data_IF_763877295105
#
_entry.id   IF_763877295105
#
_cell.length_a   1.000
_cell.length_b   1.000
_cell.length_c   1.000
_cell.angle_alpha   90.00
_cell.angle_beta   90.00
_cell.angle_gamma   90.00
#
_symmetry.space_group_name_H-M   'P 1'
#
loop_
_entity.id
_entity.type
_entity.pdbx_description
1 polymer ?
#
# COMPACT_ATOMS: atom_id res chain seq x y z
N UNK A 1 -32.72 22.11 -26.32
CA UNK A 1 -32.52 23.48 -26.10
C UNK A 1 -31.80 23.65 -24.50
N UNK A 2 -32.00 24.78 -24.07
CA UNK A 2 -31.21 25.66 -22.90
C UNK A 2 -30.47 24.96 -22.01
N UNK A 3 -29.37 25.33 -21.95
CA UNK A 3 -27.89 25.37 -21.15
C UNK A 3 -28.35 25.86 -19.93
N UNK A 4 -27.73 25.64 -18.75
CA UNK A 4 -27.56 26.45 -17.52
C UNK A 4 -26.12 26.93 -16.75
N UNK A 5 -25.96 27.58 -17.11
CA UNK A 5 -24.36 28.22 -16.80
C UNK A 5 -24.73 28.89 -15.73
N UNK A 6 -24.00 28.19 -14.57
CA UNK A 6 -23.72 28.91 -13.12
C UNK A 6 -22.77 30.21 -13.54
N UNK A 7 -22.58 31.40 -13.19
CA UNK A 7 -21.87 32.48 -13.00
C UNK A 7 -21.58 33.15 -11.54
N UNK A 8 -20.63 33.63 -11.14
CA UNK A 8 -20.17 33.53 -9.86
C UNK A 8 -20.50 35.02 -9.47
N UNK A 9 -20.39 36.04 -7.99
CA UNK A 9 -20.05 37.10 -7.86
C UNK A 9 -19.86 37.03 -6.54
N UNK A 10 -18.76 37.10 -6.07
CA UNK A 10 -17.59 38.04 -4.65
C UNK A 10 -18.32 38.99 -4.42
N UNK A 11 -19.13 39.16 -2.74
CA UNK A 11 -19.06 40.36 -1.93
C UNK A 11 -18.46 39.92 -0.85
N UNK A 12 -17.11 40.92 -0.56
CA UNK A 12 -16.44 41.08 0.36
C UNK A 12 -17.42 41.26 1.86
N UNK A 13 -17.29 41.01 2.95
CA UNK A 13 -17.88 42.00 3.98
C UNK A 13 -16.45 43.00 5.31
N UNK A 14 -16.47 43.96 5.06
CA UNK A 14 -15.47 44.37 5.74
C UNK A 14 -15.61 43.92 7.24
N UNK A 15 -14.69 44.17 7.96
CA UNK A 15 -14.30 43.99 9.62
C UNK A 15 -15.12 45.79 10.03
N UNK A 16 -15.65 45.62 10.87
CA UNK A 16 -15.74 46.85 11.90
C UNK A 16 -15.51 46.38 13.64
N UNK A 17 -14.09 46.83 14.14
CA UNK A 17 -14.13 47.24 15.31
C UNK A 17 -15.13 47.76 16.07
N UNK A 18 -15.19 46.89 17.22
CA UNK A 18 -16.24 47.83 18.31
C UNK A 18 -15.07 47.16 19.35
N UNK A 19 -14.46 48.39 19.98
CA UNK A 19 -14.10 48.36 21.21
C UNK A 19 -14.83 47.78 22.57
N UNK A 20 -14.58 46.71 23.46
CA UNK A 20 -14.67 46.47 24.99
C UNK A 20 -14.00 47.49 25.73
N UNK A 21 -15.03 48.23 26.49
CA UNK A 21 -14.39 48.73 28.02
C UNK A 21 -14.95 48.10 28.63
N UNK A 22 -13.97 47.51 28.86
CA UNK A 22 -14.02 47.12 30.96
C UNK A 22 -14.23 47.81 31.73
N UNK A 23 -15.00 47.31 32.59
CA UNK A 23 -15.30 48.30 34.01
C UNK A 23 -15.02 47.40 35.23
N UNK A 24 -14.40 47.26 36.35
CA UNK A 24 -14.43 46.53 37.54
C UNK A 24 -15.38 46.70 38.24
N UNK A 25 -15.90 45.15 38.84
CA UNK A 25 -17.05 45.29 39.93
C UNK A 25 -16.40 44.51 41.03
N UNK A 26 -15.84 45.67 42.14
CA UNK A 26 -15.53 45.20 43.39
C UNK A 26 -16.67 45.12 44.35
N UNK A 27 -16.83 44.37 44.83
CA UNK A 27 -17.49 43.97 46.82
C UNK A 27 -18.76 43.80 46.75
N UNK A 28 -18.55 42.64 47.50
CA UNK A 28 -19.44 41.94 49.11
C UNK A 28 -21.39 42.54 48.79
N UNK A 29 -21.71 41.39 49.15
CA UNK A 29 -23.17 41.54 50.02
C UNK A 29 -24.33 40.58 49.79
N UNK A 30 -24.71 39.59 50.81
CA UNK A 30 -25.43 39.04 51.05
C UNK A 30 -27.07 39.75 51.04
N UNK A 31 -27.91 38.71 50.43
CA UNK A 31 -29.16 38.26 51.03
C UNK A 31 -30.39 37.63 49.87
N UNK A 32 -31.06 36.85 50.51
CA UNK A 32 -32.00 35.74 50.45
C UNK A 32 -33.36 36.84 49.77
N UNK A 33 -34.14 36.35 48.92
CA UNK A 33 -35.37 36.21 48.81
C UNK A 33 -36.43 35.75 48.14
N UNK A 34 -36.74 34.75 48.25
CA UNK A 34 -38.05 34.74 47.17
C UNK A 34 -39.07 35.38 47.82
N UNK A 35 -40.09 35.70 46.59
CA UNK A 35 -41.46 35.43 46.55
C UNK A 35 -42.44 35.41 45.41
N UNK A 36 -43.44 34.71 44.86
CA UNK A 36 -44.04 33.74 44.18
C UNK A 36 -45.18 35.61 43.84
N UNK A 37 -45.72 35.60 42.49
CA UNK A 37 -46.90 35.79 41.91
C UNK A 37 -46.82 37.37 41.16
N UNK A 38 -47.18 37.80 40.03
CA UNK A 38 -47.90 38.19 39.51
C UNK A 38 -48.27 37.97 38.29
N UNK A 39 -49.60 37.39 37.94
CA UNK A 39 -49.75 37.49 36.71
C UNK A 39 -50.13 38.17 35.65
N UNK A 40 -49.97 37.55 34.04
CA UNK A 40 -50.23 38.40 33.37
C UNK A 40 -50.12 40.27 32.82
N UNK A 41 -49.41 40.44 32.42
CA UNK A 41 -49.12 41.13 30.80
C UNK A 41 -48.72 40.47 29.66
N UNK A 42 -49.00 40.28 28.63
CA UNK A 42 -48.89 39.64 27.52
C UNK A 42 -47.80 40.97 27.17
N UNK A 43 -46.35 40.76 26.87
CA UNK A 43 -45.06 41.71 26.23
C UNK A 43 -44.29 40.54 25.93
N UNK A 44 -44.43 39.98 24.39
CA UNK A 44 -43.01 39.51 24.30
C UNK A 44 -41.90 40.28 24.32
N UNK A 45 -41.39 39.68 25.38
CA UNK A 45 -40.11 40.74 25.67
C UNK A 45 -39.22 39.16 24.45
N UNK A 46 -38.55 39.29 24.12
CA UNK A 46 -37.74 38.52 23.19
C UNK A 46 -36.73 38.33 24.21
N UNK A 47 -36.77 36.84 24.49
CA UNK A 47 -35.48 36.10 25.21
C UNK A 47 -33.87 36.64 25.05
N UNK A 48 -33.46 36.96 26.16
CA UNK A 48 -31.87 37.08 25.33
C UNK A 48 -31.49 35.78 25.28
N UNK A 49 -31.31 35.49 23.75
CA UNK A 49 -30.89 34.73 23.20
C UNK A 49 -29.32 34.41 23.91
N UNK A 50 -28.72 34.11 24.51
CA UNK A 50 -27.69 33.95 25.43
C UNK A 50 -27.44 33.55 26.75
N UNK A 51 -28.68 32.80 27.08
CA UNK A 51 -27.70 32.03 28.50
C UNK A 51 -26.77 31.15 28.26
N UNK A 52 -25.46 31.21 28.27
CA UNK A 52 -25.03 30.42 28.31
C UNK A 52 -24.70 29.65 29.67
N UNK A 53 -25.20 28.70 29.66
CA UNK A 53 -25.21 27.62 31.12
C UNK A 53 -23.94 27.57 31.32
N UNK A 54 -22.96 27.97 32.25
CA UNK A 54 -21.56 27.85 32.31
C UNK A 54 -21.91 26.31 33.56
N UNK A 55 -21.74 25.54 33.22
CA UNK A 55 -21.40 24.33 33.72
C UNK A 55 -20.72 24.54 35.22
N UNK A 56 -20.95 24.86 36.18
CA UNK A 56 -19.79 24.96 38.08
C UNK A 56 -19.76 23.82 38.13
N UNK A 57 -18.97 22.71 37.69
CA UNK A 57 -18.66 21.70 38.86
C UNK A 57 -17.80 22.11 39.90
N UNK A 58 -18.99 21.95 40.82
CA UNK A 58 -18.17 22.47 42.34
C UNK A 58 -16.70 21.04 42.25
N UNK A 59 -16.15 21.08 42.12
CA UNK A 59 -14.76 20.47 42.61
C UNK A 59 -14.44 21.00 43.75
N UNK A 60 -14.17 19.73 44.42
CA UNK A 60 -13.24 19.87 46.17
C UNK A 60 -12.20 18.85 45.93
N UNK A 61 -11.40 18.62 46.94
CA UNK A 61 -10.09 18.11 46.79
C UNK A 61 -10.46 16.31 46.74
N UNK A 62 -11.82 16.15 48.01
CA UNK A 62 -11.97 14.83 48.27
C UNK A 62 -12.58 14.28 46.67
N UNK A 63 -13.05 14.83 45.69
CA UNK A 63 -13.57 14.71 44.07
C UNK A 63 -13.07 14.54 43.07
N UNK A 64 -11.71 14.87 43.45
CA UNK A 64 -10.74 14.67 42.01
C UNK A 64 -10.63 13.16 41.96
N UNK A 65 -10.39 13.23 40.68
CA UNK A 65 -9.79 11.11 40.15
C UNK A 65 -9.09 11.44 39.86
N UNK A 66 -7.98 10.33 39.39
CA UNK A 66 -6.71 10.26 38.59
C UNK A 66 -6.96 10.64 37.47
N UNK A 67 -5.28 10.83 37.28
CA UNK A 67 -5.20 10.94 35.40
C UNK A 67 -5.93 10.12 34.44
N UNK A 68 -5.80 8.60 34.57
CA UNK A 68 -6.23 7.44 33.95
C UNK A 68 -7.83 7.51 33.94
N UNK A 69 -8.69 8.03 35.19
CA UNK A 69 -9.85 7.71 35.09
C UNK A 69 -10.61 8.88 34.03
N UNK A 70 -10.11 10.30 34.66
CA UNK A 70 -10.41 11.18 33.20
C UNK A 70 -10.22 10.72 32.31
N UNK A 71 -9.04 10.59 31.60
CA UNK A 71 -8.96 9.75 30.13
C UNK A 71 -9.49 8.96 29.64
N UNK A 72 -9.82 8.18 30.61
CA UNK A 72 -10.99 7.04 30.24
C UNK A 72 -12.53 7.86 29.30
N UNK A 73 -13.13 8.74 31.11
CA UNK A 73 -13.74 9.55 30.46
C UNK A 73 -14.00 10.23 29.01
N UNK A 74 -12.79 10.60 28.89
CA UNK A 74 -12.27 11.84 27.44
C UNK A 74 -12.51 11.05 26.63
N UNK A 75 -11.73 9.68 26.21
CA UNK A 75 -11.56 8.90 25.54
C UNK A 75 -12.95 7.80 24.68
N UNK A 76 -13.51 7.67 25.77
CA UNK A 76 -14.49 6.93 25.65
C UNK A 76 -14.49 5.61 24.71
N UNK A 77 -13.14 5.18 24.90
CA UNK A 77 -12.61 3.97 23.71
C UNK A 77 -13.82 2.41 23.94
N UNK A 78 -14.27 2.73 25.22
CA UNK A 78 -15.38 1.37 25.31
C UNK A 78 -16.74 1.47 25.43
N UNK A 79 -17.42 2.63 24.60
CA UNK A 79 -18.53 3.27 24.47
C UNK A 79 -18.66 2.31 23.35
N UNK A 80 -20.31 1.92 23.39
CA UNK A 80 -21.20 0.77 22.59
C UNK A 80 -21.21 1.51 21.12
N UNK A 81 -20.96 2.71 21.36
CA UNK A 81 -20.88 3.50 19.83
C UNK A 81 -19.47 3.29 19.04
N UNK A 82 -18.57 3.00 19.50
CA UNK A 82 -17.32 2.30 19.21
C UNK A 82 -17.28 0.95 18.86
N UNK A 83 -18.16 0.19 18.97
CA UNK A 83 -18.47 -1.13 18.96
C UNK A 83 -18.80 -1.44 17.44
N UNK A 84 -20.36 -1.07 17.27
CA UNK A 84 -20.30 -0.51 15.73
C UNK A 84 -20.30 0.52 14.58
N UNK A 85 -19.10 1.18 15.24
CA UNK A 85 -18.83 2.30 14.04
C UNK A 85 -19.80 3.32 14.03
N UNK A 86 -20.40 3.88 14.85
CA UNK A 86 -21.35 4.32 15.00
C UNK A 86 -21.02 6.06 15.07
N UNK A 87 -19.81 5.83 15.40
CA UNK A 87 -18.66 7.43 15.55
C UNK A 87 -17.50 7.52 13.93
N UNK A 88 -17.97 8.82 13.95
CA UNK A 88 -16.62 9.75 12.87
C UNK A 88 -15.41 9.97 13.71
N UNK A 89 -14.14 9.14 12.35
CA UNK A 89 -12.66 9.64 12.84
C UNK A 89 -12.49 10.45 12.67
N UNK A 90 -12.92 11.47 11.80
CA UNK A 90 -12.19 12.84 11.60
C UNK A 90 -11.49 13.47 12.69
N UNK A 91 -12.47 13.47 13.88
CA UNK A 91 -11.50 14.89 14.95
C UNK A 91 -11.95 13.43 16.39
N UNK A 92 -10.73 12.98 16.19
CA UNK A 92 -10.83 11.49 17.27
C UNK A 92 -9.90 11.82 18.04
N UNK A 93 -10.27 12.59 19.60
CA UNK A 93 -9.32 12.94 20.83
C UNK A 93 -7.94 11.74 20.97
N UNK A 94 -7.14 12.39 21.80
CA UNK A 94 -5.81 11.37 21.59
C UNK A 94 -5.12 11.98 22.66
N UNK A 95 -5.00 10.54 23.93
CA UNK A 95 -4.25 10.95 24.97
C UNK A 95 -2.88 11.87 25.12
N UNK A 96 -3.67 12.76 26.18
CA UNK A 96 -1.91 13.64 26.15
C UNK A 96 -1.45 12.98 27.86
N UNK A 97 -0.30 13.03 27.79
CA UNK A 97 0.50 12.68 29.45
C UNK A 97 0.80 14.01 29.75
N UNK A 98 0.57 14.42 31.23
CA UNK A 98 0.76 15.86 31.84
C UNK A 98 1.41 15.43 32.62
N UNK A 99 2.58 14.68 33.14
CA UNK A 99 2.90 14.24 33.95
C UNK A 99 4.78 14.15 33.22
N UNK A 100 4.39 14.06 31.71
CA UNK A 100 5.98 14.10 31.34
C UNK A 100 6.26 15.83 31.38
N UNK A 101 7.57 15.98 31.50
CA UNK A 101 8.02 16.88 31.49
C UNK A 101 7.66 17.77 32.63
N UNK A 102 7.56 17.68 33.61
CA UNK A 102 7.42 17.97 35.13
C UNK A 102 8.43 17.00 35.85
N UNK A 103 9.30 18.13 36.87
CA UNK A 103 10.37 18.07 37.71
C UNK A 103 9.77 17.67 39.41
N UNK A 104 10.38 17.17 40.14
CA UNK A 104 9.45 17.09 41.40
C UNK A 104 10.31 18.12 41.95
N UNK A 105 9.20 18.63 43.28
CA UNK A 105 9.89 19.94 43.82
C UNK A 105 9.40 21.38 42.73
N UNK A 106 9.48 21.33 41.68
CA UNK A 106 9.03 22.70 40.95
C UNK A 106 7.70 23.11 40.98
N UNK A 107 6.91 24.60 41.33
CA UNK A 107 5.91 24.69 41.65
C UNK A 107 5.70 26.21 41.12
N UNK A 108 4.70 27.05 40.96
CA UNK A 108 4.55 28.28 40.87
C UNK A 108 4.80 29.12 41.66
N UNK A 109 5.34 28.92 43.22
CA UNK A 109 5.86 29.45 44.25
C UNK A 109 7.49 29.74 43.85
N UNK A 110 8.14 28.44 42.88
CA UNK A 110 9.18 28.70 42.57
C UNK A 110 10.44 28.60 43.72
N UNK A 111 10.10 27.88 44.50
CA UNK A 111 10.97 27.26 45.75
C UNK A 111 11.08 26.60 45.52
N UNK A 112 13.04 26.60 46.60
CA UNK A 112 13.91 25.42 45.85
C UNK A 112 14.37 24.65 47.26
N UNK A 113 14.05 23.21 46.87
CA UNK A 113 14.12 22.55 48.07
C UNK A 113 15.21 21.60 47.81
N UNK A 114 16.02 22.06 48.92
CA UNK A 114 17.42 21.05 48.93
C UNK A 114 17.11 19.72 49.41
N UNK A 115 17.30 18.91 48.24
CA UNK A 115 17.45 17.28 47.80
C UNK A 115 15.85 17.04 47.05
N UNK A 116 15.28 17.99 46.60
CA UNK A 116 14.06 18.01 45.44
C UNK A 116 14.64 18.50 43.91
N UNK A 117 14.87 19.94 44.65
CA UNK A 117 14.72 20.34 43.39
C UNK A 117 16.42 21.20 43.51
N UNK A 118 17.02 21.26 44.08
CA UNK A 118 18.33 21.39 44.66
C UNK A 118 19.26 20.70 45.44
N UNK A 119 20.53 20.00 44.74
CA UNK A 119 20.98 19.55 45.88
C UNK A 119 21.38 20.00 46.76
N UNK A 120 21.52 18.67 48.18
CA UNK A 120 21.78 19.26 48.92
C UNK A 120 22.77 19.64 49.82
N UNK A 121 23.74 19.73 49.37
CA UNK A 121 25.29 20.40 49.69
C UNK A 121 25.69 20.90 48.26
N UNK A 122 26.12 22.28 48.18
CA UNK A 122 27.52 22.91 47.03
C UNK A 122 27.89 23.84 48.18
N UNK A 123 29.40 23.32 47.88
CA UNK A 123 31.00 23.61 48.19
C UNK A 123 30.76 23.11 49.79
N UNK A 124 30.88 22.07 50.21
CA UNK A 124 30.70 21.81 51.93
C UNK A 124 29.73 22.33 52.48
N UNK A 125 28.40 23.18 52.29
CA UNK A 125 27.52 23.67 52.74
C UNK A 125 26.71 23.25 52.42
N UNK A 126 25.50 22.85 53.55
CA UNK A 126 23.91 22.09 53.42
C UNK A 126 23.00 23.84 52.87
N UNK A 127 22.44 23.64 52.05
CA UNK A 127 21.75 24.48 51.17
C UNK A 127 20.54 24.92 51.76
N UNK A 128 20.03 26.14 51.87
CA UNK A 128 18.64 26.64 52.54
C UNK A 128 17.58 26.74 52.00
N UNK A 129 16.58 26.58 52.22
CA UNK A 129 14.93 26.85 51.33
C UNK A 129 15.28 28.09 50.98
N UNK A 130 15.28 28.50 49.16
CA UNK A 130 15.40 29.70 48.91
C UNK A 130 14.08 29.84 47.67
N UNK A 131 14.08 31.31 47.18
CA UNK A 131 12.90 31.27 46.19
C UNK A 131 13.22 32.25 44.99
N UNK A 132 13.14 32.02 43.62
CA UNK A 132 13.36 33.04 42.55
C UNK A 132 12.07 33.49 41.95
N UNK A 133 11.66 34.69 42.11
CA UNK A 133 10.84 34.91 41.38
C UNK A 133 11.12 35.37 40.32
N UNK A 134 12.26 36.20 39.80
CA UNK A 134 12.25 36.44 38.40
C UNK A 134 12.67 35.36 37.74
N UNK A 135 13.62 34.47 37.83
CA UNK A 135 13.67 33.44 37.14
C UNK A 135 12.64 32.35 36.74
N UNK A 136 11.68 32.55 37.64
CA UNK A 136 10.48 31.86 37.64
C UNK A 136 9.42 32.08 36.05
N UNK A 137 9.67 33.06 35.72
CA UNK A 137 8.90 33.24 34.48
C UNK A 137 9.80 32.73 33.54
N UNK A 138 11.05 33.00 33.31
CA UNK A 138 11.81 32.66 32.19
C UNK A 138 11.79 30.82 31.77
N UNK A 139 11.72 30.16 33.47
CA UNK A 139 11.43 28.52 33.62
C UNK A 139 10.32 28.26 32.92
N UNK A 140 9.29 28.72 33.21
CA UNK A 140 7.49 28.77 32.78
C UNK A 140 7.70 28.69 31.52
N UNK A 141 8.17 29.99 30.64
CA UNK A 141 8.50 30.24 29.36
C UNK A 141 9.04 29.13 28.77
N UNK A 142 10.36 28.54 29.00
CA UNK A 142 10.95 27.39 29.14
C UNK A 142 10.15 26.28 28.71
N UNK A 143 9.49 25.98 29.88
CA UNK A 143 7.93 24.97 29.99
C UNK A 143 7.29 25.27 28.59
N UNK A 144 6.72 26.06 28.72
CA UNK A 144 6.04 26.33 27.48
C UNK A 144 6.71 26.18 26.09
N UNK A 145 7.77 26.22 26.12
CA UNK A 145 8.48 26.23 24.14
C UNK A 145 8.86 24.95 24.02
N UNK A 146 9.43 23.70 25.22
CA UNK A 146 9.74 22.43 25.28
C UNK A 146 8.25 21.31 25.30
N UNK A 147 7.15 21.97 25.43
CA UNK A 147 5.86 21.62 25.57
C UNK A 147 5.44 21.84 23.90
N UNK A 148 5.73 23.06 23.36
CA UNK A 148 5.34 23.21 22.00
C UNK A 148 6.01 22.39 21.13
N UNK A 149 7.45 22.19 21.15
CA UNK A 149 8.30 21.58 20.44
C UNK A 149 7.84 19.88 20.81
N UNK A 150 7.88 19.41 21.58
CA UNK A 150 7.11 18.26 21.40
C UNK A 150 5.63 17.98 20.61
N UNK A 151 4.68 18.92 21.18
CA UNK A 151 3.88 19.34 20.65
C UNK A 151 4.02 18.89 18.77
N UNK A 152 4.74 19.95 18.28
CA UNK A 152 5.23 19.94 16.81
C UNK A 152 5.86 18.57 16.37
N UNK A 153 7.15 18.13 17.14
CA UNK A 153 7.45 16.50 16.64
C UNK A 153 6.01 15.85 16.62
N UNK A 154 5.36 15.73 17.46
CA UNK A 154 4.26 14.75 17.52
C UNK A 154 3.36 14.88 16.21
N UNK A 155 2.92 16.34 15.91
CA UNK A 155 2.31 16.73 14.65
C UNK A 155 2.47 16.69 13.51
N UNK A 156 4.52 16.58 13.11
CA UNK A 156 5.41 15.83 12.05
C UNK A 156 5.00 14.39 11.62
N UNK A 157 4.15 14.17 10.35
CA UNK A 157 4.11 13.01 9.97
C UNK A 157 5.01 12.78 8.97
N UNK A 158 6.02 11.41 9.39
CA UNK A 158 7.31 10.56 8.82
C UNK A 158 6.51 10.42 6.97
N UNK A 159 6.89 10.78 6.50
CA UNK A 159 7.19 10.21 4.35
C UNK A 159 6.96 9.07 4.48
N UNK A 160 6.03 8.44 4.29
CA UNK A 160 6.31 6.82 4.00
C UNK A 160 5.96 6.33 2.27
N UNK A 161 6.68 5.31 1.57
CA UNK A 161 6.61 5.43 0.36
C UNK A 161 5.47 4.41 0.67
N UNK A 162 4.70 5.31 -1.07
CA UNK A 162 3.89 4.68 -1.18
C UNK A 162 3.69 3.36 -1.91
N UNK A 163 2.41 2.83 -1.91
CA UNK A 163 2.38 1.58 -2.86
C UNK A 163 1.57 2.02 -4.31
N UNK A 164 0.82 1.13 -4.93
CA UNK A 164 0.10 1.71 -6.15
C UNK A 164 -0.37 2.77 -5.80
N UNK A 165 -1.17 3.13 -5.15
CA UNK A 165 -1.96 4.58 -5.08
C UNK A 165 -1.90 4.87 -3.01
N UNK A 166 -1.89 6.30 -3.23
CA UNK A 166 -1.79 6.77 -1.83
C UNK A 166 -2.32 6.26 -0.59
N UNK A 167 -3.70 5.81 -0.59
CA UNK A 167 -4.60 5.20 0.20
C UNK A 167 -4.31 3.62 -0.08
N UNK A 168 -4.15 2.99 -0.76
CA UNK A 168 -3.86 1.91 -1.05
C UNK A 168 -3.01 0.92 -0.29
N UNK A 169 -3.18 -0.15 0.18
CA UNK A 169 -2.30 -1.07 0.86
C UNK A 169 -1.16 -1.63 -0.20
N UNK A 170 -1.91 -2.20 -1.32
CA UNK A 170 -1.44 -2.35 -2.50
C UNK A 170 0.04 -2.43 -3.11
N UNK A 171 1.18 -3.00 -2.96
CA UNK A 171 2.27 -2.72 -3.35
C UNK A 171 3.35 -1.90 -2.32
N UNK A 172 2.60 -2.16 -1.19
CA UNK A 172 3.44 -1.73 0.18
C UNK A 172 4.46 -2.39 0.66
N UNK A 173 5.80 -2.33 0.67
CA UNK A 173 6.27 -2.91 1.35
C UNK A 173 6.66 -3.11 3.21
N UNK A 174 6.22 -4.71 3.82
CA UNK A 174 6.01 -4.93 5.01
C UNK A 174 7.25 -5.00 5.85
N UNK A 175 8.48 -5.10 5.09
CA UNK A 175 9.76 -5.60 5.45
C UNK A 175 9.88 -7.26 5.33
N UNK A 176 10.98 -7.71 5.74
CA UNK A 176 11.37 -9.39 6.53
C UNK A 176 10.28 -9.81 7.11
N UNK A 177 10.00 -11.54 6.94
CA UNK A 177 9.47 -11.87 7.58
C UNK A 177 9.84 -12.18 8.88
N UNK A 178 8.67 -12.60 10.20
CA UNK A 178 9.33 -12.40 11.55
C UNK A 178 10.49 -13.62 11.83
N UNK A 179 11.22 -14.11 12.48
CA UNK A 179 11.89 -15.14 12.71
C UNK A 179 11.86 -16.10 13.18
N UNK A 180 11.79 -17.48 12.49
CA UNK A 180 11.32 -18.28 13.13
C UNK A 180 11.92 -18.90 14.80
N UNK A 181 10.73 -19.81 15.84
CA UNK A 181 11.32 -20.06 17.12
C UNK A 181 12.81 -20.86 17.13
N UNK A 182 13.34 -21.22 15.75
CA UNK A 182 13.95 -22.57 15.57
C UNK A 182 15.73 -21.57 15.08
N UNK A 183 15.44 -20.15 14.90
CA UNK A 183 16.72 -18.94 14.84
C UNK A 183 16.64 -18.96 13.02
N UNK A 184 15.56 -19.64 12.74
CA UNK A 184 15.48 -19.13 11.43
C UNK A 184 15.00 -17.56 11.14
N UNK A 185 16.00 -16.94 10.01
CA UNK A 185 16.25 -15.60 9.83
C UNK A 185 15.88 -15.54 8.42
N UNK A 186 15.07 -14.64 7.98
CA UNK A 186 14.88 -14.12 6.48
C UNK A 186 14.88 -13.18 6.15
N UNK A 187 16.04 -12.93 6.31
CA UNK A 187 16.88 -10.67 6.17
C UNK A 187 16.65 -10.67 4.25
N UNK A 188 17.15 -11.70 3.68
CA UNK A 188 17.17 -11.84 1.97
C UNK A 188 15.57 -11.76 1.63
N UNK A 189 14.33 -12.07 2.28
CA UNK A 189 13.22 -11.91 1.26
C UNK A 189 12.18 -10.73 2.00
N UNK A 190 11.87 -10.16 0.78
CA UNK A 190 11.11 -8.99 1.33
C UNK A 190 9.61 -9.56 0.90
N UNK A 191 8.64 -8.29 2.03
CA UNK A 191 7.04 -9.20 1.81
C UNK A 191 5.98 -7.25 0.96
N UNK A 192 5.53 -7.74 0.16
CA UNK A 192 4.47 -7.14 -0.24
C UNK A 192 2.94 -7.19 -0.43
N UNK A 193 2.56 -6.09 -0.31
CA UNK A 193 1.20 -6.43 0.12
C UNK A 193 0.32 -6.87 -1.42
N UNK A 194 -0.23 -7.66 -1.91
CA UNK A 194 -1.23 -7.37 -2.91
C UNK A 194 -2.29 -6.74 -2.67
N UNK A 195 -2.95 -7.22 -1.88
CA UNK A 195 -4.50 -7.13 -1.16
C UNK A 195 -4.93 -6.46 0.13
N UNK A 196 -5.21 -5.94 0.62
CA UNK A 196 -6.29 -5.77 1.84
C UNK A 196 -7.80 -5.57 1.82
N UNK A 197 -8.63 -6.00 2.02
CA UNK A 197 -10.03 -5.87 2.31
C UNK A 197 -10.34 -6.45 4.02
N UNK A 198 -11.85 -5.79 4.01
CA UNK A 198 -12.39 -5.44 4.65
C UNK A 198 -13.83 -6.54 4.63
N UNK A 199 -13.56 -7.64 5.13
CA UNK A 199 -14.75 -8.23 4.56
C UNK A 199 -15.93 -8.51 6.36
N UNK A 200 -17.03 -9.01 6.60
CA UNK A 200 -17.73 -9.18 7.47
C UNK A 200 -18.43 -10.24 7.42
N UNK A 201 -18.71 -10.94 8.68
CA UNK A 201 -19.53 -12.11 8.88
C UNK A 201 -20.49 -11.66 10.07
N UNK A 202 -21.82 -12.07 9.86
CA UNK A 202 -22.99 -12.03 10.87
C UNK A 202 -23.07 -12.75 11.77
N UNK A 203 -23.10 -12.15 13.08
CA UNK A 203 -22.56 -13.07 14.31
C UNK A 203 -24.03 -12.65 15.35
N UNK A 204 -24.44 -13.81 15.94
CA UNK A 204 -25.95 -14.13 16.80
C UNK A 204 -25.85 -12.77 17.77
N UNK A 205 -24.63 -12.64 18.61
CA UNK A 205 -24.33 -11.49 19.73
C UNK A 205 -23.92 -10.14 19.23
N UNK A 206 -23.13 -10.04 18.57
CA UNK A 206 -22.32 -8.93 17.62
C UNK A 206 -23.37 -8.01 16.66
N UNK A 207 -24.07 -8.70 15.75
CA UNK A 207 -24.76 -8.59 14.45
C UNK A 207 -23.38 -8.85 13.60
N UNK A 208 -23.24 -7.70 12.88
CA UNK A 208 -21.97 -7.64 11.54
C UNK A 208 -20.79 -7.36 12.26
N UNK A 209 -19.93 -8.63 12.15
CA UNK A 209 -18.59 -8.82 13.08
C UNK A 209 -17.93 -8.44 11.80
N UNK A 210 -16.90 -7.57 11.61
CA UNK A 210 -15.44 -6.84 10.72
C UNK A 210 -14.93 -7.70 10.62
N UNK A 211 -14.04 -7.93 10.28
CA UNK A 211 -12.75 -9.01 10.15
C UNK A 211 -11.40 -8.37 8.70
N UNK A 212 -10.10 -7.95 8.65
CA UNK A 212 -9.38 -7.89 8.13
C UNK A 212 -8.84 -9.23 7.02
N UNK A 213 -9.09 -9.07 5.50
CA UNK A 213 -8.32 -10.46 5.24
C UNK A 213 -6.95 -9.64 4.13
N UNK A 214 -5.85 -10.02 4.84
CA UNK A 214 -5.11 -9.82 3.86
C UNK A 214 -4.10 -10.80 2.85
N UNK A 215 -3.78 -10.53 1.69
CA UNK A 215 -3.23 -11.25 0.52
C UNK A 215 -1.68 -10.70 -0.08
N UNK A 216 -0.44 -11.49 1.11
CA UNK A 216 0.90 -10.74 0.83
C UNK A 216 1.64 -11.70 0.19
N UNK A 217 2.56 -11.17 -0.69
CA UNK A 217 3.69 -11.88 -1.08
C UNK A 217 4.83 -11.78 -0.53
N UNK A 218 5.69 -12.78 -0.65
CA UNK A 218 7.09 -12.91 0.04
C UNK A 218 8.15 -13.28 -1.08
N UNK A 219 9.00 -12.93 -1.54
CA UNK A 219 10.42 -13.27 -2.15
C UNK A 219 11.58 -12.88 -1.63
N UNK A 220 12.58 -13.55 -2.44
CA UNK A 220 14.16 -12.93 -2.43
C UNK A 220 14.34 -12.82 -3.39
N UNK A 221 14.10 -12.51 -5.05
CA UNK A 221 14.44 -12.31 -5.69
C UNK A 221 15.19 -12.90 -6.51
N UNK A 222 15.38 -14.30 -6.09
CA UNK A 222 16.40 -15.37 -6.65
C UNK A 222 15.44 -16.48 -6.80
N UNK A 223 14.51 -16.66 -7.59
CA UNK A 223 13.59 -17.34 -8.13
C UNK A 223 12.82 -18.33 -6.96
N UNK A 224 12.83 -17.79 -5.57
CA UNK A 224 12.09 -18.47 -4.70
C UNK A 224 10.91 -17.38 -4.09
N UNK A 225 9.11 -17.63 -4.23
CA UNK A 225 8.80 -16.82 -4.17
C UNK A 225 7.37 -17.65 -3.49
N UNK A 226 6.48 -17.01 -2.54
CA UNK A 226 5.43 -17.57 -2.25
C UNK A 226 3.98 -16.28 -1.61
N UNK A 227 2.70 -17.13 -1.67
CA UNK A 227 2.12 -16.01 -1.35
C UNK A 227 1.11 -16.53 -0.29
N UNK A 228 -0.03 -15.85 0.46
CA UNK A 228 -0.37 -16.58 1.70
C UNK A 228 -1.85 -15.48 2.05
N UNK A 229 -2.74 -15.47 2.38
CA UNK A 229 -3.87 -15.09 2.78
C UNK A 229 -4.10 -15.09 4.35
N UNK A 230 -4.25 -14.02 5.43
CA UNK A 230 -4.57 -13.67 6.46
C UNK A 230 -5.64 -13.34 7.13
N UNK A 231 -6.38 -13.50 7.71
CA UNK A 231 -7.31 -13.04 8.16
C UNK A 231 -7.26 -12.99 9.73
N UNK A 232 -7.83 -11.52 10.52
CA UNK A 232 -7.71 -11.37 11.90
C UNK A 232 -8.70 -10.31 12.26
N UNK A 233 -8.84 -9.66 12.88
CA UNK A 233 -9.97 -9.20 13.67
C UNK A 233 -9.07 -7.18 13.26
N UNK A 234 -8.16 -7.22 13.03
CA UNK A 234 -6.82 -5.74 12.99
C UNK A 234 -6.40 -6.30 11.52
N UNK A 235 -5.87 -4.87 10.85
CA UNK A 235 -5.63 -5.48 9.91
C UNK A 235 -3.91 -5.81 10.23
N UNK A 236 -3.24 -4.92 10.83
CA UNK A 236 -1.64 -5.26 11.14
C UNK A 236 -1.36 -6.71 11.59
N UNK A 237 -2.26 -7.42 12.53
CA UNK A 237 -2.00 -8.75 13.03
C UNK A 237 -2.65 -9.91 11.47
N UNK A 238 -3.59 -9.24 10.66
CA UNK A 238 -3.59 -10.19 9.44
C UNK A 238 -2.70 -10.08 8.42
N UNK A 239 -1.83 -9.23 8.36
CA UNK A 239 -0.57 -8.43 7.65
C UNK A 239 0.47 -9.80 8.34
N UNK A 240 0.82 -9.74 9.32
CA UNK A 240 1.62 -10.32 9.98
C UNK A 240 1.59 -11.96 9.76
N UNK A 241 0.03 -12.52 9.88
CA UNK A 241 0.05 -13.84 9.62
C UNK A 241 0.03 -14.24 8.45
N UNK A 242 -0.38 -13.55 6.89
CA UNK A 242 -0.35 -13.84 6.38
C UNK A 242 1.54 -13.27 5.43
N UNK A 243 2.20 -12.62 6.18
CA UNK A 243 3.92 -12.36 5.88
C UNK A 243 4.57 -13.84 6.47
N UNK A 244 4.16 -14.17 8.19
CA UNK A 244 4.93 -15.69 8.20
C UNK A 244 4.32 -16.90 7.80
N UNK A 245 2.84 -17.13 7.51
CA UNK A 245 2.25 -18.05 6.36
C UNK A 245 3.19 -18.15 4.79
N UNK A 246 3.30 -17.09 4.44
CA UNK A 246 3.86 -17.17 3.27
C UNK A 246 5.08 -17.96 2.53
N UNK A 247 5.77 -17.74 3.88
CA UNK A 247 7.54 -18.18 4.00
C UNK A 247 6.99 -19.71 3.44
N UNK A 248 6.01 -20.75 4.65
CA UNK A 248 6.11 -22.02 3.98
C UNK A 248 5.18 -22.51 3.05
N UNK A 249 4.97 -21.80 2.38
CA UNK A 249 4.18 -22.20 0.69
C UNK A 249 5.56 -21.32 0.06
N UNK A 250 6.58 -21.65 -0.27
CA UNK A 250 7.39 -21.24 -1.37
C UNK A 250 7.19 -21.81 -2.32
N UNK A 251 7.20 -21.28 -3.61
CA UNK A 251 7.57 -22.10 -4.91
C UNK A 251 8.62 -21.57 -5.38
N UNK A 252 9.50 -22.38 -5.81
CA UNK A 252 10.59 -22.34 -7.09
C UNK A 252 10.52 -21.83 -8.57
N UNK A 253 11.29 -21.09 -9.36
CA UNK A 253 10.39 -20.70 -10.10
C UNK A 253 11.56 -20.37 -11.21
N UNK A 254 11.66 -21.12 -11.68
CA UNK A 254 12.82 -21.05 -12.53
C UNK A 254 12.97 -19.73 -13.57
N UNK A 255 14.33 -19.37 -14.05
CA UNK A 255 14.26 -18.32 -14.86
C UNK A 255 15.11 -18.63 -16.34
N UNK A 256 14.86 -18.06 -17.65
CA UNK A 256 15.89 -18.34 -18.51
C UNK A 256 16.91 -16.95 -18.07
N UNK A 257 17.76 -17.55 -18.09
CA UNK A 257 18.74 -16.82 -18.14
C UNK A 257 18.82 -15.48 -17.36
N UNK A 258 18.33 -15.78 -16.13
CA UNK A 258 17.85 -14.98 -14.83
C UNK A 258 16.95 -13.57 -15.09
N UNK A 259 16.05 -13.85 -15.86
CA UNK A 259 15.52 -12.00 -16.54
C UNK A 259 14.31 -12.49 -16.79
N UNK A 260 13.95 -13.39 -17.69
CA UNK A 260 12.54 -13.91 -18.38
C UNK A 260 11.64 -15.14 -17.98
N UNK A 261 10.76 -15.93 -18.60
CA UNK A 261 10.41 -17.40 -18.79
C UNK A 261 10.85 -18.20 -19.91
N UNK A 262 10.67 -19.30 -19.69
CA UNK A 262 11.25 -20.00 -20.28
C UNK A 262 10.38 -20.59 -21.79
N UNK A 263 9.13 -20.13 -21.71
CA UNK A 263 8.43 -20.10 -23.39
C UNK A 263 6.92 -19.21 -22.87
N UNK A 264 6.46 -19.14 -23.78
CA UNK A 264 5.05 -18.23 -24.06
C UNK A 264 3.83 -19.09 -22.78
N UNK A 265 3.36 -18.77 -21.88
CA UNK A 265 2.68 -19.37 -21.44
C UNK A 265 1.01 -18.62 -21.35
N UNK A 266 -0.05 -19.91 -21.54
CA UNK A 266 -1.21 -19.59 -21.10
C UNK A 266 -1.46 -20.48 -20.45
N UNK A 267 -1.95 -20.01 -18.99
CA UNK A 267 -2.53 -20.23 -18.09
C UNK A 267 -3.98 -19.70 -17.69
N UNK A 268 -5.21 -20.78 -16.91
CA UNK A 268 -6.31 -20.80 -16.33
C UNK A 268 -6.59 -21.24 -15.32
N UNK A 269 -7.32 -20.13 -14.43
CA UNK A 269 -7.46 -21.07 -12.92
C UNK A 269 -8.96 -19.97 -12.45
N UNK A 270 -10.13 -21.11 -12.82
CA UNK A 270 -11.03 -20.77 -12.37
C UNK A 270 -11.66 -19.85 -13.44
N UNK A 271 -12.56 -18.83 -13.32
CA UNK A 271 -12.39 -17.45 -14.53
C UNK A 271 -11.65 -16.49 -14.88
N UNK A 272 -10.38 -16.76 -14.37
CA UNK A 272 -9.51 -15.96 -14.86
C UNK A 272 -7.98 -16.46 -15.66
N UNK A 273 -7.73 -15.94 -16.75
CA UNK A 273 -6.96 -16.39 -17.98
C UNK A 273 -5.54 -15.53 -17.52
N UNK A 274 -4.54 -15.93 -17.77
CA UNK A 274 -3.50 -15.39 -18.00
C UNK A 274 -2.79 -15.51 -19.21
N UNK A 275 -2.28 -15.08 -20.34
CA UNK A 275 -1.22 -14.72 -21.45
C UNK A 275 -0.10 -14.31 -20.99
N UNK A 276 1.11 -14.81 -20.76
CA UNK A 276 2.15 -14.39 -20.85
C UNK A 276 3.25 -14.95 -21.43
N UNK A 277 3.90 -14.03 -22.30
CA UNK A 277 4.89 -13.74 -23.06
C UNK A 277 6.51 -13.73 -22.99
N UNK A 278 7.40 -14.78 -23.19
CA UNK A 278 8.76 -14.28 -23.53
C UNK A 278 9.35 -13.32 -23.95
N UNK A 279 10.27 -12.64 -23.60
CA UNK A 279 10.70 -11.20 -23.67
C UNK A 279 12.06 -11.37 -23.51
N UNK A 280 12.59 -10.59 -24.64
CA UNK A 280 14.27 -10.13 -24.59
C UNK A 280 14.18 -8.79 -23.84
N UNK A 281 15.90 -8.69 -23.14
CA UNK A 281 16.09 -8.37 -22.07
C UNK A 281 15.83 -6.76 -22.51
N UNK A 282 15.50 -6.03 -21.40
CA UNK A 282 15.30 -4.48 -21.81
C UNK A 282 13.92 -4.49 -22.60
N UNK A 283 13.21 -4.99 -21.84
CA UNK A 283 11.55 -5.21 -22.15
C UNK A 283 10.77 -4.60 -21.21
N UNK A 284 11.06 -4.93 -20.12
CA UNK A 284 10.83 -4.63 -18.88
C UNK A 284 8.94 -5.28 -18.87
N UNK A 285 8.53 -4.76 -17.30
CA UNK A 285 7.46 -5.62 -16.90
C UNK A 285 6.51 -4.81 -17.54
N UNK A 286 5.72 -5.23 -18.65
CA UNK A 286 4.66 -4.92 -19.36
C UNK A 286 3.39 -6.15 -18.84
N UNK A 287 2.57 -5.48 -17.30
CA UNK A 287 2.00 -6.96 -16.87
C UNK A 287 1.05 -5.93 -15.90
N UNK A 288 -0.03 -6.66 -15.23
CA UNK A 288 -1.12 -5.74 -14.30
C UNK A 288 -0.15 -5.39 -13.15
N UNK A 289 -0.50 -4.49 -12.38
CA UNK A 289 0.30 -4.19 -11.74
C UNK A 289 0.71 -5.36 -10.28
N UNK A 290 -0.39 -6.26 -9.65
CA UNK A 290 -0.06 -6.78 -8.90
C UNK A 290 1.37 -8.46 -9.61
N UNK A 291 0.76 -8.03 -11.24
CA UNK A 291 2.18 -9.34 -11.68
C UNK A 291 3.48 -9.06 -11.63
N UNK A 292 3.68 -7.40 -11.92
CA UNK A 292 4.87 -6.62 -11.25
C UNK A 292 5.47 -7.01 -10.29
N UNK A 293 4.38 -6.26 -9.30
CA UNK A 293 4.68 -6.79 -8.09
C UNK A 293 5.44 -8.28 -7.73
N UNK A 294 4.81 -9.25 -8.07
CA UNK A 294 5.37 -10.85 -7.64
C UNK A 294 6.56 -10.75 -8.75
N UNK A 295 6.55 -10.73 -9.76
CA UNK A 295 7.94 -10.84 -10.70
C UNK A 295 8.96 -9.86 -9.86
N UNK A 296 9.19 -8.98 -9.51
CA UNK A 296 9.92 -7.84 -8.89
C UNK A 296 10.34 -9.12 -7.45
N UNK A 297 9.79 -9.62 -6.98
CA UNK A 297 9.66 -10.64 -5.45
C UNK A 297 10.23 -11.85 -6.27
N UNK A 298 10.05 -12.56 -7.15
CA UNK A 298 10.47 -13.21 -8.08
C UNK A 298 11.88 -13.16 -8.38
N UNK A 299 12.42 -12.29 -9.17
CA UNK A 299 13.59 -11.53 -9.66
C UNK A 299 13.62 -11.66 -11.14
N UNK A 300 12.15 -11.69 -11.60
CA UNK A 300 11.40 -11.72 -13.01
C UNK A 300 11.78 -10.00 -13.66
N UNK A 301 12.58 -9.59 -14.70
CA UNK A 301 12.82 -8.45 -15.31
C UNK A 301 11.85 -7.75 -16.36
N UNK A 302 12.01 -8.59 -17.48
CA UNK A 302 11.22 -8.57 -18.58
C UNK A 302 9.92 -9.69 -18.95
N UNK A 303 9.01 -9.35 -18.98
CA UNK A 303 7.50 -10.22 -19.56
C UNK A 303 6.32 -9.54 -19.92
N UNK A 304 5.81 -9.50 -20.71
CA UNK A 304 4.26 -9.21 -21.24
C UNK A 304 3.59 -10.11 -20.73
N UNK A 305 2.54 -9.65 -19.97
CA UNK A 305 1.22 -10.21 -19.23
C UNK A 305 0.06 -10.00 -19.64
N UNK A 306 -1.13 -10.67 -20.09
CA UNK A 306 -2.55 -10.12 -20.52
C UNK A 306 -3.19 -11.11 -19.31
N UNK A 307 -3.98 -10.20 -18.84
CA UNK A 307 -5.07 -10.83 -17.69
C UNK A 307 -6.73 -10.78 -18.51
N UNK A 308 -6.90 -11.84 -18.20
CA UNK A 308 -8.67 -11.93 -19.24
C UNK A 308 -9.37 -12.60 -18.76
N UNK A 309 -10.52 -12.17 -18.89
CA UNK A 309 -11.81 -12.77 -18.02
C UNK A 309 -11.58 -11.93 -16.61
N UNK A 310 -12.07 -12.76 -15.49
CA UNK A 310 -11.79 -12.00 -13.95
C UNK A 310 -10.62 -11.69 -13.23
N UNK A 311 -10.74 -10.42 -12.49
CA UNK A 311 -9.69 -9.54 -12.20
C UNK A 311 -9.25 -9.79 -10.61
N UNK A 312 -9.87 -10.49 -9.86
CA UNK A 312 -9.73 -11.32 -8.95
C UNK A 312 -8.26 -11.75 -8.62
N UNK A 313 -7.82 -10.69 -7.09
CA UNK A 313 -6.61 -10.66 -7.20
C UNK A 313 -5.89 -11.97 -6.49
N UNK A 314 -6.57 -12.79 -5.53
CA UNK A 314 -6.37 -14.38 -5.23
C UNK A 314 -6.45 -15.06 -6.67
N UNK A 315 -7.20 -15.01 -7.35
CA UNK A 315 -7.24 -16.31 -8.28
C UNK A 315 -6.27 -16.08 -9.15
N UNK A 316 -5.82 -14.42 -9.62
CA UNK A 316 -4.83 -13.95 -10.32
C UNK A 316 -3.46 -14.36 -10.01
N UNK A 317 -3.29 -14.61 -8.74
CA UNK A 317 -1.84 -14.52 -7.71
C UNK A 317 -1.89 -16.33 -8.00
N UNK A 318 -2.79 -16.76 -7.93
CA UNK A 318 -2.76 -18.63 -8.01
C UNK A 318 -2.51 -19.27 -9.06
N UNK A 319 -3.19 -18.04 -10.51
CA UNK A 319 -2.86 -19.02 -11.87
C UNK A 319 -1.66 -18.17 -12.29
N UNK A 320 -1.02 -17.04 -12.07
CA UNK A 320 0.21 -16.69 -12.32
C UNK A 320 1.41 -18.00 -11.67
N UNK A 321 1.64 -18.30 -9.78
CA UNK A 321 1.96 -18.95 -9.70
C UNK A 321 1.88 -20.77 -10.08
N UNK A 322 0.90 -21.13 -10.53
CA UNK A 322 0.43 -22.33 -11.32
C UNK A 322 0.78 -22.52 -12.52
N UNK A 323 0.54 -21.31 -13.41
CA UNK A 323 1.57 -21.33 -14.66
C UNK A 323 2.88 -21.54 -15.07
N UNK A 324 3.70 -20.54 -14.09
CA UNK A 324 4.90 -20.52 -13.40
C UNK A 324 5.71 -21.74 -12.52
N UNK A 325 5.15 -22.00 -12.29
CA UNK A 325 5.56 -23.49 -11.64
C UNK A 325 5.23 -24.81 -12.79
N UNK A 326 4.66 -24.93 -13.78
CA UNK A 326 4.25 -25.57 -14.73
C UNK A 326 5.43 -25.68 -15.89
N UNK A 327 6.24 -24.74 -15.66
CA UNK A 327 6.76 -24.57 -17.11
C UNK A 327 8.49 -25.71 -17.57
N UNK A 328 8.14 -26.16 -18.51
CA UNK A 328 9.13 -26.91 -19.23
C UNK A 328 10.56 -25.51 -18.82
N UNK A 329 11.72 -26.52 -18.24
CA UNK A 329 13.23 -26.00 -18.77
C UNK A 329 13.64 -26.50 -19.90
N UNK A 330 14.16 -26.17 -21.07
CA UNK A 330 15.27 -26.11 -22.15
C UNK A 330 15.68 -27.19 -21.88
N UNK A 331 16.33 -28.02 -20.76
CA UNK A 331 16.36 -28.79 -20.32
C UNK A 331 16.24 -30.02 -20.42
N UNK A 332 14.36 -30.01 -19.71
CA UNK A 332 13.56 -31.32 -19.68
C UNK A 332 13.08 -31.13 -21.34
N UNK A 333 12.89 -30.10 -21.99
CA UNK A 333 12.42 -30.33 -23.23
C UNK A 333 13.44 -31.36 -24.29
N UNK A 334 14.68 -30.93 -24.11
CA UNK A 334 16.12 -31.62 -24.54
C UNK A 334 16.01 -33.42 -23.86
N UNK A 335 15.59 -33.68 -23.19
CA UNK A 335 15.73 -35.18 -22.34
C UNK A 335 14.60 -35.49 -23.19
N UNK A 336 13.24 -34.92 -22.62
CA UNK A 336 12.01 -35.85 -23.48
C UNK A 336 12.04 -36.16 -24.93
N UNK A 337 12.62 -35.49 -25.57
CA UNK A 337 12.97 -35.36 -27.21
C UNK A 337 14.22 -36.15 -27.45
N UNK A 338 14.68 -36.48 -26.32
CA UNK A 338 16.41 -36.54 -26.88
C UNK A 338 17.05 -36.06 -27.79
N UNK A 339 16.89 -34.47 -27.96
CA UNK A 339 17.39 -33.91 -29.35
C UNK A 339 17.59 -32.55 -28.61
N UNK A 340 19.12 -32.01 -29.63
CA UNK A 340 19.47 -30.97 -29.05
C UNK A 340 18.58 -29.42 -29.13
N UNK A 341 18.47 -28.70 -28.41
CA UNK A 341 17.84 -27.29 -28.36
C UNK A 341 18.17 -26.40 -28.91
N UNK A 342 18.15 -26.01 -30.31
CA UNK A 342 19.14 -24.82 -30.52
C UNK A 342 17.88 -23.46 -30.60
N UNK A 343 18.86 -22.35 -29.82
CA UNK A 343 17.99 -20.40 -29.92
C UNK A 343 18.79 -19.93 -31.44
N UNK A 344 17.64 -19.65 -31.74
CA UNK A 344 17.96 -18.67 -32.88
C UNK A 344 17.73 -17.19 -32.87
N UNK A 345 18.80 -16.13 -32.74
CA UNK A 345 18.25 -15.17 -32.47
C UNK A 345 18.56 -13.88 -33.52
N UNK A 346 17.81 -13.50 -33.66
CA UNK A 346 17.94 -12.14 -34.83
C UNK A 346 18.62 -11.24 -34.75
N UNK A 347 19.30 -10.60 -33.60
CA UNK A 347 21.06 -9.98 -33.36
C UNK A 347 21.79 -10.91 -33.94
N UNK A 348 21.97 -12.01 -33.84
CA UNK A 348 22.85 -12.76 -34.72
C UNK A 348 22.89 -13.29 -35.86
N UNK A 349 22.21 -13.62 -36.00
CA UNK A 349 21.77 -13.89 -38.00
C UNK A 349 21.26 -15.42 -37.68
N UNK A 350 21.85 -15.90 -38.79
CA UNK A 350 21.85 -17.37 -38.88
C UNK A 350 23.03 -18.53 -37.37
N UNK A 351 22.82 -17.97 -36.91
CA UNK A 351 24.08 -18.78 -35.82
C UNK A 351 23.04 -19.39 -34.97
N UNK A 352 23.15 -21.23 -35.05
CA UNK A 352 22.91 -21.74 -34.30
C UNK A 352 23.37 -21.60 -32.48
N UNK A 353 22.87 -21.43 -31.48
CA UNK A 353 22.84 -20.70 -30.22
C UNK A 353 21.99 -22.26 -29.48
N UNK A 354 23.54 -23.44 -29.39
CA UNK A 354 22.93 -24.60 -28.47
C UNK A 354 22.41 -23.89 -27.00
N UNK A 355 21.56 -24.39 -26.55
CA UNK A 355 21.00 -24.12 -25.26
C UNK A 355 21.08 -25.24 -24.34
N UNK A 356 20.35 -26.61 -24.36
CA UNK A 356 20.52 -27.77 -23.84
C UNK A 356 20.79 -28.90 -24.96
N UNK A 357 21.54 -29.67 -24.02
CA UNK A 357 21.81 -31.41 -24.66
C UNK A 357 21.16 -31.83 -24.32
N UNK A 358 20.84 -33.04 -24.63
CA UNK A 358 19.99 -34.26 -23.57
C UNK A 358 21.54 -35.00 -22.88
N UNK A 359 20.88 -35.03 -21.59
CA UNK A 359 21.64 -36.11 -20.83
C UNK A 359 21.98 -37.50 -21.11
N UNK A 360 20.95 -38.02 -22.24
CA UNK A 360 21.08 -39.17 -22.86
C UNK A 360 21.61 -39.49 -24.11
N UNK A 361 20.99 -40.87 -24.58
CA UNK A 361 21.55 -40.78 -26.05
C UNK A 361 20.80 -40.11 -26.81
N UNK A 362 21.35 -39.27 -27.99
CA UNK A 362 20.92 -38.43 -28.79
C UNK A 362 20.19 -39.06 -30.08
N UNK A 363 18.60 -38.77 -30.31
CA UNK A 363 17.89 -39.65 -31.20
C UNK A 363 18.71 -39.16 -32.47
N UNK A 364 18.75 -40.18 -33.17
CA UNK A 364 19.26 -40.19 -34.59
C UNK A 364 18.31 -39.56 -35.37
N UNK A 365 17.01 -40.15 -35.60
CA UNK A 365 15.87 -39.54 -36.15
C UNK A 365 15.42 -38.17 -36.34
N UNK A 366 15.46 -37.56 -37.35
CA UNK A 366 15.11 -36.13 -37.04
C UNK A 366 13.57 -36.28 -37.31
N UNK A 367 12.90 -35.11 -36.17
CA UNK A 367 11.77 -34.44 -36.41
C UNK A 367 10.34 -35.15 -37.31
N UNK A 368 9.13 -35.36 -37.80
CA UNK A 368 8.54 -35.22 -38.72
C UNK A 368 8.04 -33.58 -39.00
N UNK A 369 8.47 -33.23 -39.80
CA UNK A 369 7.60 -31.58 -39.90
C UNK A 369 6.22 -31.73 -40.49
N UNK A 370 5.09 -31.63 -39.74
CA UNK A 370 4.18 -30.81 -40.83
C UNK A 370 4.02 -29.67 -41.41
N UNK A 371 3.48 -29.79 -42.75
CA UNK A 371 3.57 -28.46 -43.20
C UNK A 371 2.62 -27.46 -42.05
N UNK A 372 1.16 -28.01 -42.04
CA UNK A 372 0.08 -27.05 -41.18
C UNK A 372 0.53 -28.00 -39.75
N UNK A 373 0.84 -27.16 -38.48
CA UNK A 373 0.50 -27.64 -37.04
C UNK A 373 -0.85 -27.33 -36.75
N UNK A 374 -1.38 -28.63 -36.02
CA UNK A 374 -2.55 -28.21 -35.18
C UNK A 374 -2.09 -27.80 -33.69
N UNK A 375 -2.08 -26.52 -34.49
CA UNK A 375 -1.84 -25.76 -33.12
C UNK A 375 -2.98 -24.90 -32.64
N UNK A 376 -3.62 -24.75 -31.56
CA UNK A 376 -4.65 -23.88 -31.06
C UNK A 376 -4.31 -22.66 -31.09
N UNK A 377 -4.52 -21.15 -32.28
CA UNK A 377 -3.84 -20.32 -32.21
C UNK A 377 -5.18 -19.23 -30.95
N UNK A 378 -5.26 -18.30 -30.51
CA UNK A 378 -5.90 -16.90 -29.93
C UNK A 378 -5.90 -16.36 -30.57
N UNK A 379 -7.38 -15.79 -31.18
CA UNK A 379 -7.27 -15.11 -32.07
C UNK A 379 -6.49 -13.40 -31.50
N UNK A 380 -6.90 -13.22 -30.52
CA UNK A 380 -6.73 -11.73 -30.05
C UNK A 380 -4.92 -11.16 -30.16
N UNK A 381 -4.14 -11.95 -29.81
CA UNK A 381 -2.93 -12.58 -29.44
C UNK A 381 -2.02 -12.74 -30.75
N UNK A 382 -2.70 -13.40 -31.00
CA UNK A 382 -1.98 -14.25 -32.26
C UNK A 382 -2.32 -14.22 -33.49
N UNK A 383 -3.48 -13.51 -33.89
CA UNK A 383 -4.31 -13.81 -35.47
C UNK A 383 -3.73 -12.07 -35.29
N UNK A 384 -4.66 -11.03 -34.69
CA UNK A 384 -5.04 -9.45 -34.80
C UNK A 384 -4.03 -9.25 -34.50
N UNK A 385 -3.05 -9.23 -33.43
CA UNK A 385 -1.72 -8.26 -33.16
C UNK A 385 -0.90 -8.64 -34.41
N UNK A 386 -0.61 -9.68 -34.91
CA UNK A 386 0.34 -9.85 -36.23
C UNK A 386 -0.36 -8.83 -37.26
N UNK A 387 -1.37 -9.36 -37.39
CA UNK A 387 -2.29 -8.71 -38.69
C UNK A 387 -2.73 -6.98 -38.51
N UNK A 388 -2.07 -6.84 -37.21
CA UNK A 388 -2.48 -4.62 -37.03
C UNK A 388 -3.51 -5.13 -36.64
N UNK A 389 -4.91 -5.41 -36.45
CA UNK A 389 -6.32 -5.21 -36.51
C UNK A 389 -6.63 -4.87 -35.26
N UNK A 390 -7.33 -3.87 -34.69
CA UNK A 390 -7.50 -3.48 -33.30
C UNK A 390 -9.17 -3.26 -33.15
N UNK A 391 -9.77 -4.03 -32.56
CA UNK A 391 -11.15 -3.79 -32.26
C UNK A 391 -11.61 -2.53 -31.54
N UNK A 392 -12.41 -1.78 -31.86
CA UNK A 392 -12.58 -0.50 -31.52
C UNK A 392 -14.34 -0.43 -30.63
N UNK A 393 -14.20 -0.88 -29.13
CA UNK A 393 -15.11 -1.21 -28.13
C UNK A 393 -16.86 0.07 -28.86
N UNK A 394 -16.26 1.21 -29.17
CA UNK A 394 -17.03 2.12 -28.90
C UNK A 394 -18.20 1.91 -30.55
N UNK A 395 -17.64 1.36 -32.06
CA UNK A 395 -17.89 1.46 -32.72
C UNK A 395 -18.35 0.08 -33.13
N UNK A 396 -17.91 -1.13 -32.48
CA UNK A 396 -18.47 -2.40 -32.72
C UNK A 396 -17.46 -3.30 -33.88
N UNK A 397 -16.77 -2.41 -34.48
CA UNK A 397 -16.07 -2.56 -35.90
C UNK A 397 -14.69 -2.90 -35.81
N UNK A 398 -13.82 -3.46 -36.47
CA UNK A 398 -12.33 -3.97 -36.88
C UNK A 398 -12.07 -2.87 -37.47
N UNK A 399 -10.88 -2.03 -37.28
CA UNK A 399 -10.07 -1.35 -38.09
C UNK A 399 -8.66 -1.56 -38.36
N UNK A 400 -8.08 -1.54 -39.37
CA UNK A 400 -6.54 -1.89 -39.70
C UNK A 400 -6.06 -0.39 -39.47
N UNK A 401 -5.07 -0.71 -38.36
CA UNK A 401 -4.53 0.46 -37.52
C UNK A 401 -3.73 1.45 -38.63
N UNK A 402 -3.82 2.64 -38.69
CA UNK A 402 -3.82 3.19 -39.63
C UNK A 402 -2.26 3.27 -40.29
N UNK A 403 -1.73 3.06 -41.15
CA UNK A 403 -0.75 3.10 -41.78
C UNK A 403 -0.14 5.38 -41.01
N UNK A 404 0.70 5.72 -41.15
CA UNK A 404 0.94 7.36 -41.54
C UNK A 404 1.72 6.49 -42.82
N UNK A 405 1.52 7.52 -43.81
CA UNK A 405 1.46 7.08 -45.34
C UNK A 405 2.61 7.49 -45.31
N UNK A 406 3.64 6.04 -46.41
CA UNK A 406 4.64 6.12 -46.83
C UNK A 406 5.39 7.62 -47.82
N UNK A 407 4.45 8.42 -47.35
CA UNK A 407 4.96 10.00 -47.82
C UNK A 407 5.74 10.86 -46.47
N UNK A 408 5.81 10.36 -45.56
CA UNK A 408 6.78 10.97 -44.16
C UNK A 408 7.86 10.39 -44.00
N UNK A 409 8.36 8.95 -44.72
CA UNK A 409 9.36 8.05 -44.45
C UNK A 409 10.34 8.54 -45.52
N UNK A 410 10.36 8.73 -46.84
CA UNK A 410 10.90 8.69 -47.86
C UNK A 410 12.44 9.59 -47.76
N UNK A 411 12.55 10.25 -46.49
CA UNK A 411 14.33 11.01 -46.32
C UNK A 411 15.16 10.37 -45.17
N UNK A 412 14.79 9.17 -45.13
CA UNK A 412 16.00 8.54 -44.72
C UNK A 412 16.18 6.95 -45.14
N UNK A 413 17.46 6.81 -46.08
CA UNK A 413 17.77 5.68 -45.96
C UNK A 413 17.21 4.37 -46.57
N UNK A 414 17.13 4.45 -47.98
CA UNK A 414 17.72 3.18 -49.29
C UNK A 414 18.24 2.08 -48.23
N UNK A 415 17.86 0.54 -48.16
CA UNK A 415 18.28 -0.02 -48.86
C UNK A 415 17.70 -0.94 -48.69
N UNK A 416 16.26 -1.98 -50.06
CA UNK A 416 16.29 -3.61 -49.87
C UNK A 416 17.19 -4.40 -50.36
N UNK A 417 17.76 -5.76 -49.97
CA UNK A 417 17.30 -6.71 -50.76
C UNK A 417 15.87 -7.80 -50.64
N UNK A 418 15.21 -7.64 -51.61
CA UNK A 418 15.32 -8.87 -51.64
C UNK A 418 15.92 -10.11 -52.20
N UNK A 419 15.70 -11.61 -51.84
CA UNK A 419 15.85 -12.81 -52.71
C UNK A 419 17.09 -13.03 -51.74
N UNK A 420 17.35 -14.00 -51.01
CA UNK A 420 18.11 -15.09 -50.52
C UNK A 420 17.54 -15.95 -49.32
N UNK A 421 16.13 -16.90 -49.90
CA UNK A 421 15.35 -17.63 -49.23
C UNK A 421 15.81 -19.31 -49.33
N UNK A 422 16.04 -19.70 -50.64
CA UNK A 422 16.26 -21.01 -51.19
C UNK A 422 17.71 -21.39 -51.39
N UNK A 423 19.18 -21.63 -50.60
CA UNK A 423 20.40 -22.05 -51.10
C UNK A 423 20.63 -22.92 -49.70
N UNK A 424 20.13 -22.99 -48.32
CA UNK A 424 20.53 -23.36 -47.41
C UNK A 424 19.79 -24.62 -46.79
N UNK A 425 18.87 -25.10 -47.77
CA UNK A 425 17.64 -26.40 -47.03
C UNK A 425 18.76 -27.64 -47.53
N UNK A 426 19.55 -27.84 -48.08
CA UNK A 426 20.21 -29.16 -48.16
C UNK A 426 21.16 -29.56 -47.11
N UNK A 427 21.69 -28.26 -46.45
CA UNK A 427 22.96 -28.78 -45.80
C UNK A 427 22.03 -28.72 -44.18
N UNK A 428 21.03 -28.15 -43.91
CA UNK A 428 20.20 -28.68 -43.00
C UNK A 428 19.45 -29.93 -42.61
N UNK A 429 18.96 -30.68 -44.08
CA UNK A 429 18.22 -31.51 -43.57
C UNK A 429 19.51 -32.64 -43.13
N UNK A 430 20.81 -32.54 -43.31
CA UNK A 430 21.77 -33.53 -42.90
C UNK A 430 22.35 -33.42 -41.00
N UNK A 431 21.66 -32.75 -40.65
CA UNK A 431 22.08 -32.35 -39.37
C UNK A 431 21.00 -32.50 -38.11
N UNK A 432 19.86 -32.67 -38.90
CA UNK A 432 18.88 -32.73 -37.95
C UNK A 432 18.28 -32.41 -36.90
N UNK A 433 18.84 -30.40 -37.20
CA UNK A 433 18.13 -28.85 -36.32
C UNK A 433 16.55 -29.00 -36.56
N UNK A 434 16.05 -28.55 -35.99
CA UNK A 434 14.55 -27.73 -36.07
C UNK A 434 14.37 -26.23 -34.99
N UNK A 435 13.96 -25.35 -35.73
CA UNK A 435 13.77 -24.16 -34.61
C UNK A 435 12.64 -23.72 -34.01
N UNK A 436 12.96 -23.29 -32.76
CA UNK A 436 11.71 -23.13 -31.83
C UNK A 436 11.10 -21.55 -32.03
#
# INVERSE_FOLDING_TARGET
MAVVGRLCVSVAWRAAWRGYISLPVNGSGCRYTNLRWALQTHCYISAPCGVTVQQSRQSSFFNKLTADELWKGVLANTSSRQKKGRGKRSKKKLRKDLNKGQIIGEGRSGILWPGLSIPVMVDGKAQVISQHKKEQREIQDEILRRRDEWEKKRKVKVKKERGWTGRSWGGISLGPPDPGPNGETYEDFDCQVLELKSVACMTGREGQKKSASALVVVGNGNGAAGFALGKAKDRLVALRKAKNQAIHYLHYIERYQDHTIYHDITTTFKKTTIQMRKKHKGYGLHCHRAIITVCKLIGITDMYAKVCGSPHMLNLTKALFKGLANQKTHQDLANEKSLHVVEFREEQGPLPILVASPQGAVRKDPETIEEVPDVKLEWNENVNAVQRLQYCKGRKTWYLQHIPSLHDQLTSHIAFPMGFRDSCKPLMKAMGIKEV
#
